data_IF_144472773950
#
_entry.id   IF_144472773950
#
_cell.length_a   1.000
_cell.length_b   1.000
_cell.length_c   1.000
_cell.angle_alpha   90.00
_cell.angle_beta   90.00
_cell.angle_gamma   90.00
#
_symmetry.space_group_name_H-M   'P 1'
#
loop_
_entity.id
_entity.type
_entity.pdbx_description
1 polymer ?
#
# COMPACT_ATOMS: atom_id res chain seq x y z
N UNK A 1 31.72 8.08 -5.76
CA UNK A 1 30.36 8.51 -5.37
C UNK A 1 29.56 8.27 -4.28
N UNK A 2 29.20 9.08 -3.15
CA UNK A 2 28.68 8.69 -2.14
C UNK A 2 27.40 8.10 -2.12
N UNK A 3 27.42 6.68 -1.24
CA UNK A 3 26.28 6.21 -1.33
C UNK A 3 26.02 5.91 0.45
N UNK A 4 26.19 6.82 1.17
CA UNK A 4 25.99 7.17 2.52
C UNK A 4 24.80 7.58 3.05
N UNK A 5 24.06 7.94 3.77
CA UNK A 5 23.06 8.73 4.56
C UNK A 5 23.27 10.21 4.06
N UNK A 6 21.94 11.32 3.59
CA UNK A 6 21.93 12.51 3.08
C UNK A 6 22.47 12.80 4.46
N UNK A 7 23.44 14.02 4.29
CA UNK A 7 23.65 15.05 5.60
C UNK A 7 22.56 16.14 5.59
N UNK A 8 22.73 16.94 6.98
CA UNK A 8 22.23 17.99 6.94
C UNK A 8 22.68 19.06 5.46
N UNK A 9 23.48 19.36 5.68
CA UNK A 9 24.36 20.22 5.11
C UNK A 9 24.23 19.95 3.51
N UNK A 10 23.91 18.42 2.86
CA UNK A 10 23.84 17.82 2.15
C UNK A 10 22.51 18.43 1.03
N UNK A 11 21.37 18.33 2.40
CA UNK A 11 20.64 18.78 2.03
C UNK A 11 19.77 20.18 1.96
N UNK A 12 20.55 20.66 2.46
CA UNK A 12 20.48 22.37 2.89
C UNK A 12 21.16 23.02 1.17
N UNK A 13 21.87 21.93 0.63
CA UNK A 13 22.57 22.72 -0.34
C UNK A 13 21.63 22.20 -1.41
N UNK A 14 20.97 21.46 -1.48
CA UNK A 14 20.23 20.92 -2.68
C UNK A 14 19.02 21.55 -2.65
N UNK A 15 18.62 21.99 -1.65
CA UNK A 15 17.11 22.57 -1.57
C UNK A 15 17.54 23.73 -1.69
N UNK A 16 18.55 24.85 -1.85
CA UNK A 16 19.46 26.38 -1.62
C UNK A 16 18.85 26.20 -3.32
N UNK A 17 19.86 25.20 -4.09
CA UNK A 17 19.41 25.23 -5.48
C UNK A 17 18.16 24.94 -5.68
N UNK A 18 17.11 23.86 -5.82
CA UNK A 18 16.18 24.04 -6.26
C UNK A 18 15.35 25.37 -5.94
N UNK A 19 15.49 25.84 -4.88
CA UNK A 19 14.51 27.43 -4.55
C UNK A 19 14.85 28.15 -5.48
N UNK A 20 16.78 28.13 -5.89
CA UNK A 20 17.49 29.22 -6.72
C UNK A 20 17.08 29.09 -8.41
N UNK A 21 17.10 27.75 -9.08
CA UNK A 21 17.13 27.71 -10.12
C UNK A 21 15.79 26.84 -10.69
N UNK A 22 14.98 26.34 -9.75
CA UNK A 22 13.82 25.39 -9.94
C UNK A 22 14.26 24.16 -10.05
N UNK A 23 12.97 23.45 -10.63
CA UNK A 23 13.09 21.92 -10.56
C UNK A 23 13.91 21.52 -12.31
N UNK A 24 15.18 21.79 -12.18
CA UNK A 24 15.99 21.40 -13.48
C UNK A 24 15.98 20.25 -13.89
N UNK A 25 17.51 19.97 -15.05
CA UNK A 25 18.13 18.76 -15.33
C UNK A 25 18.78 17.96 -13.76
N UNK A 26 18.38 17.26 -13.71
CA UNK A 26 18.75 16.08 -12.16
C UNK A 26 20.12 15.91 -12.80
N UNK A 27 20.00 15.22 -14.22
CA UNK A 27 22.04 14.88 -14.55
C UNK A 27 22.88 16.15 -13.92
N UNK A 28 23.03 17.20 -14.25
CA UNK A 28 24.00 18.30 -14.01
C UNK A 28 23.61 19.24 -12.73
N UNK A 29 22.94 19.35 -12.05
CA UNK A 29 22.54 19.50 -10.89
C UNK A 29 23.38 19.31 -9.63
N UNK A 30 23.99 18.08 -9.82
CA UNK A 30 25.13 17.71 -8.51
C UNK A 30 26.08 18.81 -8.49
N UNK A 31 26.72 18.33 -9.46
CA UNK A 31 27.71 19.48 -9.96
C UNK A 31 27.76 20.86 -9.80
N UNK A 32 26.29 21.24 -10.20
CA UNK A 32 26.46 22.94 -9.97
C UNK A 32 26.14 23.13 -8.50
N UNK A 33 25.63 21.99 -7.63
CA UNK A 33 24.96 22.32 -5.97
C UNK A 33 26.50 22.18 -5.27
N UNK A 34 27.11 21.71 -6.01
CA UNK A 34 27.97 21.27 -5.18
C UNK A 34 27.98 19.92 -4.06
N UNK A 35 27.39 19.23 -4.88
CA UNK A 35 26.85 17.77 -4.07
C UNK A 35 27.63 16.67 -4.31
N UNK A 36 28.68 15.63 -3.83
CA UNK A 36 29.16 14.80 -4.28
C UNK A 36 28.16 13.25 -4.77
N UNK A 37 27.19 13.81 -5.32
CA UNK A 37 25.76 12.55 -5.55
C UNK A 37 25.57 12.48 -6.81
N UNK A 38 25.28 11.59 -7.49
CA UNK A 38 24.11 12.08 -8.68
C UNK A 38 22.60 12.49 -8.80
N UNK A 39 22.43 13.08 -9.80
CA UNK A 39 21.16 13.08 -10.40
C UNK A 39 20.21 12.53 -9.56
N UNK A 40 20.31 10.75 -10.13
CA UNK A 40 19.47 9.60 -9.25
C UNK A 40 18.96 9.79 -7.99
N UNK A 41 19.87 10.20 -7.17
CA UNK A 41 20.12 10.15 -5.89
C UNK A 41 19.66 11.82 -5.45
N UNK A 42 19.49 13.34 -5.88
CA UNK A 42 19.33 13.97 -5.83
C UNK A 42 17.77 14.08 -5.73
N UNK A 43 17.43 13.57 -7.04
CA UNK A 43 16.00 13.47 -7.25
C UNK A 43 14.91 12.45 -6.36
N UNK A 44 15.69 11.44 -5.91
CA UNK A 44 14.83 10.22 -5.46
C UNK A 44 14.74 11.47 -3.53
N UNK A 45 15.83 12.28 -3.06
CA UNK A 45 15.60 13.01 -2.34
C UNK A 45 14.79 13.80 -2.14
N UNK A 46 15.17 14.87 -2.91
CA UNK A 46 14.08 15.63 -3.11
C UNK A 46 12.57 15.28 -3.49
N UNK A 47 12.50 14.46 -3.99
CA UNK A 47 10.86 13.63 -4.11
C UNK A 47 10.59 13.43 -3.12
N UNK A 48 11.17 12.61 -2.41
CA UNK A 48 10.31 11.95 -1.00
C UNK A 48 10.67 12.60 0.47
N UNK A 49 11.81 13.67 0.32
CA UNK A 49 11.57 14.15 1.49
C UNK A 49 11.61 15.61 1.65
N UNK A 50 12.30 16.34 0.84
CA UNK A 50 13.09 17.62 1.22
C UNK A 50 11.72 18.53 -0.08
N UNK A 51 10.69 18.06 -0.38
CA UNK A 51 10.11 18.77 -1.47
C UNK A 51 8.77 19.50 -0.10
N UNK A 52 8.67 20.85 -0.18
CA UNK A 52 7.57 21.10 0.41
C UNK A 52 6.22 20.83 0.47
N UNK A 53 5.67 20.68 -0.59
CA UNK A 53 4.46 20.11 -0.92
C UNK A 53 4.35 18.72 -0.72
N UNK A 54 5.22 18.05 0.17
CA UNK A 54 4.81 16.42 1.08
C UNK A 54 4.33 16.92 2.25
N UNK A 55 3.04 16.11 2.27
CA UNK A 55 2.45 16.07 3.72
C UNK A 55 3.29 14.95 4.82
N UNK A 56 3.50 15.83 5.98
CA UNK A 56 4.57 15.05 6.97
C UNK A 56 3.68 14.27 7.63
N UNK A 57 3.51 13.43 8.66
CA UNK A 57 3.09 12.78 9.64
C UNK A 57 2.36 11.79 9.00
N UNK A 58 1.17 11.39 10.45
CA UNK A 58 0.58 9.94 10.37
C UNK A 58 -0.41 10.08 8.66
N UNK A 59 -0.39 8.94 8.13
CA UNK A 59 -1.79 8.63 7.19
C UNK A 59 -3.50 8.90 7.93
N UNK A 60 -4.36 9.77 7.52
CA UNK A 60 -5.33 10.02 7.99
C UNK A 60 -6.51 8.32 7.81
N UNK A 61 -7.64 8.09 8.22
CA UNK A 61 -8.51 6.96 7.80
C UNK A 61 -9.39 7.02 6.68
N UNK A 62 -9.64 8.70 5.91
CA UNK A 62 -9.88 8.80 4.64
C UNK A 62 -8.58 8.20 3.71
N UNK A 63 -7.33 8.04 3.98
CA UNK A 63 -6.29 8.40 3.21
C UNK A 63 -6.42 6.74 3.63
N UNK A 64 -6.57 5.61 4.60
CA UNK A 64 -6.21 4.44 4.60
C UNK A 64 -7.37 3.79 3.55
N UNK A 65 -8.57 3.90 3.97
CA UNK A 65 -10.04 3.65 2.94
C UNK A 65 -9.36 4.28 1.18
N UNK A 66 -9.06 5.19 1.13
CA UNK A 66 -8.26 5.17 -0.55
C UNK A 66 -7.44 4.81 -0.68
N UNK A 67 -6.73 4.63 -0.07
CA UNK A 67 -5.55 3.56 -0.43
C UNK A 67 -5.89 1.75 -0.42
N UNK A 68 -6.73 1.85 0.87
CA UNK A 68 -7.19 0.14 0.30
C UNK A 68 -8.23 0.19 -1.04
N UNK A 69 -9.37 1.07 -1.39
CA UNK A 69 -10.11 0.56 -2.27
C UNK A 69 -9.08 1.07 -3.68
N UNK A 70 -8.39 1.71 -3.77
CA UNK A 70 -7.41 1.80 -4.92
C UNK A 70 -6.54 0.21 -4.98
N UNK A 71 -5.90 0.15 -3.80
CA UNK A 71 -5.17 -1.14 -4.06
C UNK A 71 -5.82 -2.37 -5.04
N UNK A 72 -7.29 -2.31 -4.33
CA UNK A 72 -8.42 -3.36 -4.54
C UNK A 72 -8.80 -3.61 -6.55
N UNK A 73 -8.43 -2.42 -6.44
CA UNK A 73 -8.88 -1.62 -8.04
C UNK A 73 -6.84 -1.98 -9.40
N UNK A 74 -5.87 -1.45 -8.43
CA UNK A 74 -5.34 -1.41 -9.06
C UNK A 74 -3.80 -2.04 -9.02
N UNK A 75 -3.89 -2.55 -7.71
CA UNK A 75 -3.07 -4.00 -7.14
C UNK A 75 -1.88 -2.85 -6.59
N UNK A 76 -0.63 -2.87 -6.72
CA UNK A 76 0.65 -2.30 -6.48
C UNK A 76 1.08 -1.36 -7.49
N UNK A 77 0.27 -0.62 -7.83
CA UNK A 77 0.63 0.27 -9.44
C UNK A 77 0.67 2.00 -8.06
N UNK A 78 1.25 1.70 -7.48
CA UNK A 78 1.99 3.00 -6.82
C UNK A 78 1.83 4.10 -7.11
N UNK A 79 2.27 4.22 -7.71
CA UNK A 79 2.62 5.90 -8.60
C UNK A 79 1.34 6.19 -8.83
N UNK A 80 0.26 5.35 -9.41
CA UNK A 80 -1.16 5.45 -10.07
C UNK A 80 -1.94 5.61 -8.56
N UNK A 81 -1.73 4.96 -7.56
CA UNK A 81 -2.94 5.10 -6.40
C UNK A 81 -2.02 6.33 -5.55
N UNK A 82 -0.78 6.93 -5.27
CA UNK A 82 0.11 8.24 -4.94
C UNK A 82 -0.90 9.41 -5.32
N UNK A 83 -0.69 9.15 -6.94
CA UNK A 83 -1.74 10.29 -7.85
C UNK A 83 -3.05 10.93 -7.61
N UNK A 84 -3.62 10.03 -6.29
CA UNK A 84 -4.89 10.19 -6.23
C UNK A 84 -4.62 10.78 -4.48
N UNK A 85 -3.71 10.85 -3.92
CA UNK A 85 -3.37 11.24 -2.47
C UNK A 85 -2.51 12.30 -2.69
N UNK A 86 -2.79 13.77 -2.57
CA UNK A 86 -2.17 15.09 -2.84
C UNK A 86 -1.03 14.84 -1.28
N UNK A 87 -0.38 15.15 -2.04
CA UNK A 87 1.22 15.61 -0.90
C UNK A 87 1.59 14.13 -0.43
N UNK A 88 1.12 13.15 -0.86
CA UNK A 88 2.01 11.73 -0.69
C UNK A 88 2.39 10.99 -1.56
N UNK A 89 3.75 10.47 -1.72
CA UNK A 89 4.43 9.77 -2.74
C UNK A 89 3.65 8.12 -3.05
N UNK A 90 4.80 7.82 -4.01
CA UNK A 90 4.19 6.52 -3.84
C UNK A 90 5.25 5.77 -3.19
N UNK A 91 6.27 6.09 -2.95
CA UNK A 91 7.09 4.98 -2.11
C UNK A 91 6.36 5.25 -0.51
N UNK A 92 5.80 6.43 0.22
CA UNK A 92 5.18 6.13 1.20
C UNK A 92 3.71 5.65 1.72
N UNK A 93 3.41 5.22 0.46
CA UNK A 93 1.85 4.59 0.31
C UNK A 93 2.16 3.01 0.25
N UNK A 94 3.32 2.81 -0.61
CA UNK A 94 3.71 1.42 -0.75
C UNK A 94 4.24 0.88 0.61
N UNK A 95 4.98 2.30 1.61
CA UNK A 95 5.85 1.78 2.75
C UNK A 95 4.44 1.45 3.65
N UNK A 96 3.19 2.67 3.86
CA UNK A 96 2.26 2.35 4.43
C UNK A 96 1.54 1.34 4.45
N UNK A 97 1.09 1.05 3.17
CA UNK A 97 0.61 -0.54 2.78
C UNK A 97 1.60 -1.35 3.99
N UNK A 98 2.95 -1.65 3.37
CA UNK A 98 3.40 -2.93 3.74
C UNK A 98 3.05 -3.01 5.61
N UNK A 99 3.51 -1.65 5.96
CA UNK A 99 3.56 -1.81 7.61
C UNK A 99 2.57 -1.79 8.17
N UNK A 100 1.27 -0.99 8.11
CA UNK A 100 0.30 -0.63 8.02
C UNK A 100 -0.79 -1.78 7.94
N UNK A 101 -1.63 -1.32 6.54
CA UNK A 101 -2.88 -1.75 6.26
C UNK A 101 -2.71 -3.02 5.77
N UNK A 102 -1.78 -3.84 5.32
CA UNK A 102 -1.77 -5.16 5.30
C UNK A 102 -2.60 -6.00 6.29
N UNK A 103 -1.49 -5.45 7.42
CA UNK A 103 -1.78 -6.04 9.36
C UNK A 103 -3.08 -5.97 9.50
N UNK A 104 -4.17 -4.29 9.32
CA UNK A 104 -5.30 -3.82 9.69
C UNK A 104 -5.89 -5.39 8.92
N UNK A 105 -6.01 -5.49 7.42
CA UNK A 105 -6.50 -6.14 6.76
C UNK A 105 -7.23 -7.63 7.34
N UNK A 106 -5.55 -8.19 7.20
CA UNK A 106 -6.00 -9.27 8.07
C UNK A 106 -6.07 -9.30 9.38
N UNK A 107 -6.16 -8.63 10.24
CA UNK A 107 -7.13 -8.45 11.64
C UNK A 107 -8.73 -8.68 11.24
N UNK A 108 -8.79 -7.72 10.26
CA UNK A 108 -10.62 -8.01 10.35
C UNK A 108 -10.47 -8.95 9.27
N UNK A 109 -10.10 -9.45 8.93
CA UNK A 109 -10.14 -11.18 8.43
C UNK A 109 -10.14 -11.30 6.47
N UNK A 110 -9.81 -10.02 6.13
CA UNK A 110 -10.19 -10.14 4.38
C UNK A 110 -8.58 -10.24 4.00
N UNK A 111 -8.35 -10.48 3.38
CA UNK A 111 -7.45 -11.04 2.09
C UNK A 111 -6.54 -9.69 1.50
N UNK A 112 -5.57 -9.05 2.32
CA UNK A 112 -5.03 -8.41 1.48
C UNK A 112 -4.22 -7.93 0.04
N UNK A 113 -4.20 -9.55 -0.36
CA UNK A 113 -4.16 -9.40 -2.15
C UNK A 113 -5.11 -9.69 -3.13
N UNK A 114 -6.33 -10.38 -2.36
CA UNK A 114 -7.72 -10.14 -3.44
C UNK A 114 -8.71 -9.42 -2.44
N UNK A 115 -8.89 -8.74 -1.82
CA UNK A 115 -9.70 -8.17 -0.83
C UNK A 115 -10.87 -8.89 -0.49
N UNK A 116 -10.74 -10.25 -0.37
CA UNK A 116 -12.26 -11.17 -0.12
C UNK A 116 -12.14 -10.95 1.39
N UNK A 117 -13.34 -11.11 1.94
CA UNK A 117 -13.97 -11.35 2.98
C UNK A 117 -13.62 -12.88 3.41
N UNK A 118 -14.19 -13.54 2.41
CA UNK A 118 -14.05 -15.03 2.54
C UNK A 118 -12.63 -15.67 3.55
N UNK A 119 -12.01 -15.05 3.04
CA UNK A 119 -10.37 -15.75 4.02
C UNK A 119 -10.93 -15.49 5.50
N UNK A 120 -11.28 -14.82 6.13
CA UNK A 120 -11.75 -14.35 7.56
C UNK A 120 -12.49 -15.74 7.97
N UNK A 121 -13.40 -15.90 7.30
CA UNK A 121 -14.56 -17.04 7.55
C UNK A 121 -14.40 -18.17 7.00
N UNK A 122 -13.29 -18.67 6.40
CA UNK A 122 -12.03 -19.98 6.20
C UNK A 122 -11.47 -20.04 7.91
N UNK A 123 -10.78 -19.28 8.10
CA UNK A 123 -10.42 -19.28 9.15
C UNK A 123 -10.38 -19.53 10.53
N UNK A 124 -11.90 -18.93 10.94
CA UNK A 124 -12.87 -18.83 11.95
C UNK A 124 -13.63 -20.41 11.71
N UNK A 125 -13.81 -20.22 10.59
CA UNK A 125 -14.44 -21.49 10.41
C UNK A 125 -13.29 -23.07 10.54
N UNK A 126 -12.14 -22.78 10.74
CA UNK A 126 -11.17 -23.98 10.90
C UNK A 126 -10.94 -24.06 12.28
N UNK A 127 -10.61 -22.75 12.97
CA UNK A 127 -10.71 -22.61 14.27
C UNK A 127 -11.69 -23.37 15.30
N UNK A 128 -12.79 -23.06 14.63
CA UNK A 128 -14.10 -23.24 15.52
C UNK A 128 -14.06 -25.13 15.01
N UNK A 129 -13.84 -25.61 14.22
CA UNK A 129 -13.65 -27.36 13.78
C UNK A 129 -12.47 -27.77 14.16
N UNK A 130 -11.30 -27.45 14.32
CA UNK A 130 -10.27 -27.81 15.43
C UNK A 130 -10.39 -27.48 17.13
N UNK A 131 -11.33 -26.64 17.16
CA UNK A 131 -11.67 -26.53 19.33
C UNK A 131 -13.05 -27.22 19.57
N UNK A 132 -13.72 -27.50 18.82
CA UNK A 132 -14.82 -28.29 18.77
C UNK A 132 -14.96 -29.76 18.23
N UNK A 133 -13.98 -30.47 17.96
CA UNK A 133 -13.37 -31.87 17.43
C UNK A 133 -14.69 -32.51 16.47
N UNK A 134 -15.40 -31.74 15.58
CA UNK A 134 -16.41 -32.06 14.66
C UNK A 134 -15.16 -32.97 13.42
N UNK A 135 -15.49 -34.08 13.14
CA UNK A 135 -14.46 -34.69 12.09
C UNK A 135 -15.32 -34.42 10.99
N UNK A 136 -14.90 -34.28 10.00
CA UNK A 136 -15.93 -34.16 8.92
C UNK A 136 -15.64 -35.31 8.22
N UNK A 137 -16.79 -35.89 7.85
CA UNK A 137 -16.83 -37.00 7.00
C UNK A 137 -17.18 -36.47 5.69
N UNK A 138 -16.31 -36.17 5.12
CA UNK A 138 -16.75 -36.45 3.52
C UNK A 138 -14.99 -35.85 2.78
N UNK A 139 -14.46 -36.78 2.37
CA UNK A 139 -13.34 -36.40 1.62
C UNK A 139 -14.46 -36.74 0.07
N UNK A 140 -15.02 -35.49 -0.27
CA UNK A 140 -15.01 -34.89 -1.94
C UNK A 140 -13.94 -34.37 -2.22
N UNK A 141 -13.24 -35.75 -3.15
CA UNK A 141 -12.24 -34.81 -3.91
C UNK A 141 -13.29 -33.97 -5.11
N UNK A 142 -12.45 -32.55 -5.18
CA UNK A 142 -13.00 -31.50 -6.07
C UNK A 142 -11.47 -31.91 -7.05
N UNK A 143 -12.11 -32.56 -8.07
CA UNK A 143 -11.38 -32.14 -9.18
C UNK A 143 -12.60 -31.63 -10.07
N UNK A 144 -11.32 -30.18 -10.76
CA UNK A 144 -11.99 -29.76 -11.74
C UNK A 144 -13.01 -30.22 -12.91
N UNK A 145 -13.91 -29.80 -13.23
CA UNK A 145 -14.75 -30.25 -14.71
C UNK A 145 -15.95 -29.15 -14.78
N UNK A 146 -15.69 -28.12 -15.25
CA UNK A 146 -16.94 -27.29 -15.68
C UNK A 146 -17.94 -27.95 -16.13
N UNK A 147 -19.02 -26.62 -15.66
CA UNK A 147 -20.25 -26.34 -16.55
C UNK A 147 -21.51 -26.40 -15.50
N UNK A 148 -22.25 -25.45 -15.62
CA UNK A 148 -23.50 -25.13 -15.97
C UNK A 148 -24.63 -25.54 -14.69
N UNK A 149 -24.59 -24.73 -13.71
CA UNK A 149 -26.27 -24.11 -13.50
C UNK A 149 -26.43 -22.84 -12.20
N UNK A 150 -27.31 -22.01 -12.66
CA UNK A 150 -27.60 -20.96 -11.94
C UNK A 150 -28.95 -21.65 -11.28
N UNK A 151 -28.86 -21.33 -9.47
CA UNK A 151 -30.21 -21.04 -9.11
C UNK A 151 -30.10 -20.04 -7.97
N UNK A 152 -31.10 -18.67 -8.13
CA UNK A 152 -31.04 -18.22 -7.26
C UNK A 152 -31.53 -18.12 -6.05
N UNK A 153 -30.93 -17.71 -4.50
CA UNK A 153 -31.98 -17.77 -3.49
C UNK A 153 -31.03 -16.50 -2.31
N UNK A 154 -31.79 -16.08 -2.47
CA UNK A 154 -32.23 -14.76 -1.28
C UNK A 154 -31.04 -14.64 -0.13
N UNK A 155 -30.39 -13.60 0.20
CA UNK A 155 -29.47 -13.33 1.43
C UNK A 155 -30.92 -12.98 2.51
N UNK A 156 -31.13 -13.50 3.66
CA UNK A 156 -31.70 -12.76 4.74
C UNK A 156 -31.29 -11.93 5.13
N UNK A 157 -32.20 -11.57 5.98
CA UNK A 157 -31.91 -9.48 6.61
C UNK A 157 -31.15 -9.56 8.02
N UNK A 158 -30.25 -9.22 7.73
CA UNK A 158 -29.28 -8.99 9.06
C UNK A 158 -30.21 -7.99 10.00
N UNK A 159 -31.48 -7.64 10.50
CA UNK A 159 -31.97 -6.94 11.79
C UNK A 159 -32.67 -7.95 12.54
N UNK A 160 -32.26 -8.88 13.14
CA UNK A 160 -32.72 -9.53 13.77
C UNK A 160 -31.98 -10.87 14.25
N UNK A 161 -31.02 -10.18 15.50
CA UNK A 161 -30.42 -10.90 16.50
C UNK A 161 -30.44 -10.16 17.64
N UNK A 162 -30.90 -10.82 18.71
CA UNK A 162 -31.53 -10.07 19.85
C UNK A 162 -30.44 -9.30 20.53
#
# INVERSE_FOLDING_TARGET
MHKGSWSKQEDQKLIDYITKHGEGCWRDLPKAAGLLRCGKSCRLRWMNYLNPNLKRGNFSEDEDDLIIKLHALLGNRWSLIAGRLPGRTDNEVKNYWNSHLRRKLIKMGIDPKNHNISHYLRIKRLEYFQENGIKSENNAVISDATSSNCVTSSLPDLNSLP
#
